data_IF_529100768594
#
_entry.id   IF_529100768594
#
_cell.length_a   1.000
_cell.length_b   1.000
_cell.length_c   1.000
_cell.angle_alpha   90.00
_cell.angle_beta   90.00
_cell.angle_gamma   90.00
#
_symmetry.space_group_name_H-M   'P 1'
#
loop_
_entity.id
_entity.type
_entity.pdbx_description
1 polymer ?
#
# COMPACT_ATOMS: atom_id res chain seq x y z
N UNK A 1 -1.47 -3.82 -21.12
CA UNK A 1 -1.13 -2.67 -21.54
C UNK A 1 -0.80 -3.16 -23.18
N UNK A 2 0.28 -3.93 -23.18
CA UNK A 2 0.08 -4.27 -24.90
C UNK A 2 -0.80 -3.97 -25.68
N UNK A 3 -2.35 -4.73 -25.53
CA UNK A 3 -3.48 -4.68 -26.07
C UNK A 3 -4.05 -3.19 -25.96
N UNK A 4 -3.66 -2.01 -24.84
CA UNK A 4 -4.33 -0.98 -25.20
C UNK A 4 -3.70 0.51 -25.28
N UNK A 5 -2.03 0.40 -25.93
CA UNK A 5 -1.37 1.10 -26.14
C UNK A 5 -0.73 0.82 -27.30
N UNK A 6 0.33 1.39 -27.85
CA UNK A 6 0.93 1.69 -28.84
C UNK A 6 2.76 0.95 -28.55
N UNK A 7 2.21 0.79 -27.17
CA UNK A 7 4.14 0.88 -26.76
C UNK A 7 4.08 -0.80 -26.84
N UNK A 8 5.80 -0.61 -26.92
CA UNK A 8 6.27 -2.03 -27.62
C UNK A 8 6.50 -2.29 -25.76
N UNK A 9 6.26 -4.11 -25.99
CA UNK A 9 6.58 -4.51 -24.38
C UNK A 9 7.91 -4.33 -24.08
N UNK A 10 9.27 -4.05 -24.99
CA UNK A 10 10.50 -3.23 -23.85
C UNK A 10 9.91 -1.84 -22.95
N UNK A 11 9.14 -1.05 -24.14
CA UNK A 11 8.71 0.03 -23.49
C UNK A 11 7.88 0.16 -22.04
N UNK A 12 7.10 -0.93 -21.88
CA UNK A 12 5.64 -1.08 -21.10
C UNK A 12 6.89 -1.76 -19.95
N UNK A 13 7.59 -3.05 -20.06
CA UNK A 13 8.85 -3.14 -19.23
C UNK A 13 9.50 -1.96 -18.49
N UNK A 14 10.13 -1.19 -19.72
CA UNK A 14 11.05 -0.12 -19.05
C UNK A 14 10.21 1.00 -18.14
N UNK A 15 9.00 0.89 -18.35
CA UNK A 15 8.28 2.39 -17.36
C UNK A 15 7.86 1.68 -16.43
N UNK A 16 7.36 0.37 -16.23
CA UNK A 16 7.01 -0.20 -14.84
C UNK A 16 7.89 -0.54 -13.90
N UNK A 17 9.33 -0.79 -14.59
CA UNK A 17 10.15 -0.90 -13.67
C UNK A 17 10.41 0.23 -13.26
N UNK A 18 10.87 1.74 -13.98
CA UNK A 18 11.47 3.03 -13.42
C UNK A 18 10.35 3.49 -12.58
N UNK A 19 8.93 3.16 -13.17
CA UNK A 19 7.86 3.55 -11.60
C UNK A 19 8.21 2.92 -10.44
N UNK A 20 8.27 1.43 -10.69
CA UNK A 20 8.44 0.96 -9.39
C UNK A 20 10.11 1.52 -8.63
N UNK A 21 10.91 1.93 -9.44
CA UNK A 21 12.11 2.74 -8.72
C UNK A 21 11.88 3.91 -7.80
N UNK A 22 11.17 4.93 -9.04
CA UNK A 22 10.72 6.02 -8.82
C UNK A 22 9.77 6.14 -7.11
N UNK A 23 8.81 4.98 -7.30
CA UNK A 23 8.19 4.61 -5.74
C UNK A 23 8.88 4.46 -4.62
N UNK A 24 9.81 3.34 -4.99
CA UNK A 24 10.75 3.37 -3.70
C UNK A 24 11.53 4.50 -3.34
N UNK A 25 12.01 5.22 -3.92
CA UNK A 25 12.95 6.38 -3.83
C UNK A 25 12.03 7.08 -3.15
N UNK A 26 11.03 7.73 -3.61
CA UNK A 26 10.16 8.64 -2.97
C UNK A 26 9.69 8.55 -1.53
N UNK A 27 9.46 6.69 -1.16
CA UNK A 27 8.58 6.35 -0.01
C UNK A 27 9.87 6.53 1.45
N UNK A 28 11.05 5.78 0.21
CA UNK A 28 12.20 6.03 1.77
C UNK A 28 12.67 7.09 1.68
N UNK A 29 12.42 8.24 1.09
CA UNK A 29 12.58 9.30 1.41
C UNK A 29 11.46 10.50 2.16
N UNK A 30 10.47 9.39 2.81
CA UNK A 30 9.03 9.70 3.64
C UNK A 30 8.09 10.60 2.92
N UNK A 31 8.30 10.36 1.77
CA UNK A 31 7.28 10.80 0.84
C UNK A 31 5.96 9.54 0.85
N UNK A 32 5.09 10.16 0.86
CA UNK A 32 3.54 9.65 -0.09
C UNK A 32 3.27 9.38 -1.28
N UNK A 33 3.00 8.58 -2.28
CA UNK A 33 3.21 8.49 -3.49
C UNK A 33 1.73 8.46 -3.93
N UNK A 34 0.86 9.45 -4.10
CA UNK A 34 -1.16 9.43 -4.47
C UNK A 34 -0.73 9.73 -5.92
N UNK A 35 -1.22 7.94 -6.43
CA UNK A 35 -1.83 7.67 -7.42
C UNK A 35 -3.10 7.68 -7.49
N UNK A 36 -3.54 9.21 -8.93
CA UNK A 36 -4.63 9.71 -8.59
C UNK A 36 -5.84 8.43 -9.29
N UNK A 37 -6.99 8.54 -8.53
CA UNK A 37 -8.32 7.24 -8.79
C UNK A 37 -8.01 5.81 -9.03
N UNK A 38 -6.14 5.51 -7.80
CA UNK A 38 -5.61 4.58 -7.81
C UNK A 38 -5.38 3.96 -5.99
N UNK A 39 -4.85 4.76 -5.27
CA UNK A 39 -4.94 5.20 -4.19
C UNK A 39 -3.36 5.98 -3.41
N UNK A 40 -2.99 5.86 -2.64
CA UNK A 40 -1.33 6.39 -1.63
C UNK A 40 -1.23 4.97 -0.96
N UNK A 41 0.19 5.00 -1.67
CA UNK A 41 1.22 4.29 -0.84
C UNK A 41 2.21 5.08 -0.02
N UNK A 42 2.77 5.02 0.84
CA UNK A 42 3.06 5.72 2.03
C UNK A 42 4.11 4.54 3.18
N UNK A 43 5.14 4.75 4.03
CA UNK A 43 5.79 4.01 4.59
C UNK A 43 5.35 4.21 6.13
N UNK A 44 4.85 3.35 7.10
CA UNK A 44 4.89 3.13 8.35
C UNK A 44 5.67 2.53 9.19
N UNK A 45 6.10 2.92 10.29
CA UNK A 45 6.95 2.66 11.09
C UNK A 45 6.09 2.34 12.50
N UNK A 46 6.61 1.38 13.03
CA UNK A 46 6.05 0.60 14.35
C UNK A 46 7.65 0.88 15.54
N UNK A 47 7.71 1.35 16.11
CA UNK A 47 8.77 1.66 16.75
C UNK A 47 8.21 1.59 18.64
N UNK A 48 9.58 0.83 19.17
CA UNK A 48 9.13 1.14 20.44
C UNK A 48 8.13 2.46 21.19
N UNK A 49 7.27 2.25 21.81
CA UNK A 49 7.14 2.97 22.69
C UNK A 49 8.03 3.90 23.79
N UNK A 50 8.67 5.20 23.55
CA UNK A 50 9.55 5.75 24.90
C UNK A 50 8.91 6.72 25.70
N UNK A 51 8.96 7.31 26.95
CA UNK A 51 7.99 8.43 27.60
C UNK A 51 9.02 9.91 27.39
N UNK A 52 10.42 9.82 26.93
CA UNK A 52 11.45 10.71 26.11
C UNK A 52 11.44 10.97 24.65
N UNK A 53 11.60 12.19 24.73
CA UNK A 53 11.75 12.42 23.11
C UNK A 53 13.13 11.63 22.79
N UNK A 54 14.03 12.22 23.87
CA UNK A 54 15.79 11.65 23.31
C UNK A 54 15.53 9.88 23.04
N UNK A 55 14.57 9.30 23.78
CA UNK A 55 14.68 7.72 23.45
C UNK A 55 14.33 7.74 22.32
N UNK A 56 13.78 8.71 21.35
CA UNK A 56 12.94 8.41 20.07
C UNK A 56 14.14 7.92 18.99
N UNK A 57 14.95 7.02 19.36
CA UNK A 57 15.85 6.72 17.92
C UNK A 57 15.40 5.40 17.09
N UNK A 58 16.30 6.07 15.87
CA UNK A 58 15.95 5.01 14.99
C UNK A 58 16.71 3.16 15.23
N UNK A 59 17.13 2.89 16.13
CA UNK A 59 17.24 1.65 16.65
C UNK A 59 16.19 1.13 17.28
N UNK A 60 15.47 1.86 17.90
CA UNK A 60 13.98 1.77 18.63
C UNK A 60 12.83 1.28 17.30
N UNK A 61 13.24 1.13 16.14
CA UNK A 61 11.97 0.98 14.83
C UNK A 61 11.81 -0.38 15.05
N UNK A 62 10.73 -1.32 15.45
CA UNK A 62 11.09 -2.65 15.45
C UNK A 62 10.31 -3.29 13.54
N UNK A 63 9.68 -2.46 13.17
CA UNK A 63 9.17 -2.73 11.66
C UNK A 63 9.15 -1.70 10.88
N UNK A 64 9.33 -1.33 9.22
CA UNK A 64 8.96 -0.79 8.22
C UNK A 64 7.82 -1.34 7.41
N UNK A 65 6.72 -1.09 6.88
CA UNK A 65 6.12 -1.32 5.49
C UNK A 65 5.81 -0.30 5.23
N UNK A 66 5.24 -0.72 4.25
CA UNK A 66 4.70 -0.31 2.85
C UNK A 66 3.00 0.05 3.09
N UNK A 67 2.48 1.04 3.21
CA UNK A 67 0.83 0.60 3.37
C UNK A 67 0.79 1.12 1.70
N UNK A 68 -0.35 0.87 1.44
CA UNK A 68 -1.58 1.09 0.40
C UNK A 68 -2.76 1.63 1.02
N UNK A 69 -3.07 2.41 0.44
CA UNK A 69 -4.82 2.82 1.06
C UNK A 69 -5.22 3.16 -0.46
N UNK A 70 -6.69 1.97 -1.04
CA UNK A 70 -7.00 2.52 -2.37
C UNK A 70 -7.99 3.61 -1.83
N UNK A 71 -8.19 4.34 -2.89
CA UNK A 71 -8.65 5.46 -3.20
C UNK A 71 -10.86 4.62 -3.69
N UNK A 72 -11.38 5.66 -3.51
CA UNK A 72 -12.48 4.64 -4.02
C UNK A 72 -13.17 4.28 -5.02
N UNK A 73 -12.51 4.82 -5.96
CA UNK A 73 -12.47 4.50 -7.32
C UNK A 73 -11.92 3.16 -7.89
N UNK A 74 -11.16 2.35 -7.13
CA UNK A 74 -11.05 1.13 -6.96
C UNK A 74 -11.60 0.30 -5.69
N UNK A 75 -12.46 0.94 -4.85
CA UNK A 75 -12.70 0.05 -3.85
C UNK A 75 -13.98 -0.81 -4.33
N UNK A 76 -13.96 -2.05 -4.23
CA UNK A 76 -15.02 -3.20 -4.86
C UNK A 76 -16.26 -2.61 -4.22
N UNK A 77 -17.20 -2.27 -5.20
CA UNK A 77 -18.66 -1.92 -4.77
C UNK A 77 -19.54 -3.62 -4.00
N UNK A 78 -18.99 -3.63 -2.77
CA UNK A 78 -19.56 -4.75 -1.96
C UNK A 78 -21.28 -4.83 -1.95
N UNK A 79 -21.58 -5.20 -2.99
CA UNK A 79 -23.27 -5.70 -2.99
C UNK A 79 -23.09 -6.00 -1.26
N UNK A 80 -24.13 -5.61 -0.65
CA UNK A 80 -24.52 -5.55 0.92
C UNK A 80 -24.56 -7.65 1.01
N UNK A 81 -24.97 -8.49 0.13
CA UNK A 81 -24.78 -9.87 0.54
C UNK A 81 -23.71 -10.58 0.89
N UNK A 82 -22.45 -9.89 -0.10
CA UNK A 82 -21.18 -10.10 0.15
C UNK A 82 -20.50 -10.15 1.97
N UNK A 83 -21.01 -8.85 2.01
CA UNK A 83 -20.55 -8.94 3.43
C UNK A 83 -20.89 -9.66 4.54
N UNK A 84 -22.43 -10.81 4.45
CA UNK A 84 -22.38 -11.27 5.58
C UNK A 84 -22.12 -12.89 5.44
N UNK A 85 -21.78 -13.28 4.38
CA UNK A 85 -20.42 -14.55 4.25
C UNK A 85 -19.13 -14.48 5.14
N UNK A 86 -18.49 -13.38 4.76
CA UNK A 86 -17.63 -13.75 5.78
C UNK A 86 -17.16 -12.62 6.90
N UNK A 87 -18.61 -12.18 7.66
CA UNK A 87 -18.74 -12.35 9.02
C UNK A 87 -18.93 -13.48 9.45
N UNK A 88 -19.89 -14.66 8.72
CA UNK A 88 -20.52 -15.94 9.24
C UNK A 88 -19.35 -17.01 9.41
N UNK A 89 -18.30 -16.69 8.85
CA UNK A 89 -17.28 -17.94 8.31
C UNK A 89 -16.49 -17.39 9.75
N UNK A 90 -16.02 -15.84 9.86
CA UNK A 90 -15.10 -16.04 10.62
C UNK A 90 -15.83 -16.68 12.49
N UNK A 91 -17.28 -16.42 12.81
CA UNK A 91 -18.07 -16.62 13.87
C UNK A 91 -17.95 -18.15 14.19
N UNK A 92 -17.89 -18.91 12.61
CA UNK A 92 -18.35 -20.07 13.20
C UNK A 92 -16.74 -20.76 13.18
N UNK A 93 -15.68 -20.29 12.72
CA UNK A 93 -14.13 -20.54 12.97
C UNK A 93 -13.59 -20.53 14.76
N UNK A 94 -14.42 -19.86 15.85
CA UNK A 94 -14.14 -19.49 17.03
C UNK A 94 -14.62 -19.71 17.88
N UNK A 95 -16.04 -20.92 17.09
CA UNK A 95 -17.13 -20.87 18.47
C UNK A 95 -16.72 -22.58 18.20
#
# INVERSE_FOLDING_TARGET
MKEKSSLSQGDILNVISGFVEELRTELYNGHAVNIENFGVFSLSATTKGTEKKEDCLSENIQAIRICFRASNSIRPNLNPERRRIGSTLWTSMHS
#
